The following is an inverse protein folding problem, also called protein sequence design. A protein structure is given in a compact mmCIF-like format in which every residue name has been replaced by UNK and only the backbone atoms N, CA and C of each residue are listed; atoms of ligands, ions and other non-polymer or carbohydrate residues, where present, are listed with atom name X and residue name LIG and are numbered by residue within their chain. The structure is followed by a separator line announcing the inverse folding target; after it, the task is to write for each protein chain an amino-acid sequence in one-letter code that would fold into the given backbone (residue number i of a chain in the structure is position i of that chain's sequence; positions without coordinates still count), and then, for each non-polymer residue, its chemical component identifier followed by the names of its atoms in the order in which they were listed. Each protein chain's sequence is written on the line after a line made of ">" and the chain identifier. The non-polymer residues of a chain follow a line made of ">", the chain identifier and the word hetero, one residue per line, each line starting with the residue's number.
data_IF_732410089875
#
_entry.id   IF_732410089875
#
_cell.length_a   1.000
_cell.length_b   1.000
_cell.length_c   1.000
_cell.angle_alpha   90.00
_cell.angle_beta   90.00
_cell.angle_gamma   90.00
#
_symmetry.space_group_name_H-M   'P 1'
#
loop_
_entity.id
_entity.type
_entity.pdbx_description
1 polymer ?
#
# COMPACT_ATOMS: atom_id res chain seq x y z
N UNK A 1 20.90 -37.07 -13.31
CA UNK A 1 21.30 -36.18 -12.82
C UNK A 1 21.17 -35.27 -12.54
N UNK A 2 20.04 -34.72 -11.32
CA UNK A 2 19.44 -33.46 -11.46
C UNK A 2 20.76 -32.54 -11.14
N UNK A 3 21.03 -31.48 -12.83
CA UNK A 3 21.67 -30.46 -12.31
C UNK A 3 21.61 -29.57 -11.05
N UNK A 4 22.46 -29.43 -9.88
CA UNK A 4 22.01 -28.94 -8.60
C UNK A 4 22.25 -27.44 -9.08
N UNK A 5 20.94 -26.51 -8.74
CA UNK A 5 21.40 -25.17 -9.17
C UNK A 5 21.34 -24.46 -8.05
N UNK A 6 23.07 -23.84 -7.93
CA UNK A 6 23.46 -22.92 -7.38
C UNK A 6 23.03 -21.73 -7.36
N UNK A 7 21.95 -21.42 -6.74
CA UNK A 7 21.36 -20.04 -6.05
C UNK A 7 21.57 -19.18 -5.95
N UNK A 8 22.86 -17.77 -6.00
CA UNK A 8 23.27 -16.99 -5.61
C UNK A 8 22.48 -16.08 -4.21
N UNK A 9 23.27 -15.40 -3.29
CA UNK A 9 22.61 -15.15 -2.21
C UNK A 9 21.55 -13.68 -3.03
N UNK A 10 21.87 -13.04 -3.98
CA UNK A 10 21.45 -12.11 -4.31
C UNK A 10 20.12 -12.50 -5.37
N UNK A 11 20.13 -13.50 -6.01
CA UNK A 11 19.21 -14.56 -6.42
C UNK A 11 18.06 -14.81 -5.49
N UNK A 12 18.37 -15.36 -4.03
CA UNK A 12 17.21 -15.65 -3.11
C UNK A 12 16.30 -14.41 -2.83
N UNK A 13 17.41 -13.34 -2.41
CA UNK A 13 16.48 -12.03 -2.45
C UNK A 13 15.47 -11.72 -3.33
N UNK A 14 15.88 -11.74 -4.62
CA UNK A 14 14.98 -11.60 -5.67
C UNK A 14 13.72 -12.34 -5.57
N UNK A 15 14.24 -13.58 -5.78
CA UNK A 15 13.01 -14.28 -5.35
C UNK A 15 11.74 -13.98 -4.21
N UNK A 16 12.54 -14.36 -3.53
CA UNK A 16 11.69 -13.89 -2.12
C UNK A 16 11.01 -12.66 -2.22
N UNK A 17 11.71 -11.44 -2.47
CA UNK A 17 10.72 -9.89 -3.47
C UNK A 17 9.50 -10.52 -4.07
N UNK A 18 9.56 -11.07 -5.04
CA UNK A 18 8.68 -11.65 -6.31
C UNK A 18 7.56 -12.68 -5.67
N UNK A 19 8.11 -13.56 -5.03
CA UNK A 19 7.22 -14.49 -4.38
C UNK A 19 5.77 -13.35 -3.27
N UNK A 20 6.93 -12.68 -2.69
CA UNK A 20 6.21 -11.72 -1.14
C UNK A 20 5.32 -10.59 -2.39
N UNK A 21 5.35 -9.92 -3.19
CA UNK A 21 4.85 -9.43 -4.24
C UNK A 21 3.55 -10.04 -5.11
N UNK A 22 4.01 -11.38 -5.21
CA UNK A 22 2.96 -12.37 -6.54
C UNK A 22 1.84 -12.52 -5.62
N UNK A 23 2.05 -13.17 -4.22
CA UNK A 23 1.09 -13.87 -3.10
C UNK A 23 0.35 -13.01 -2.72
N UNK A 24 1.25 -11.85 -2.00
CA UNK A 24 0.31 -10.10 -1.45
C UNK A 24 -0.58 -10.09 -2.50
N UNK A 25 -0.47 -9.50 -3.79
CA UNK A 25 -1.30 -9.73 -5.04
C UNK A 25 -2.23 -10.56 -5.56
N UNK A 26 -2.10 -11.71 -5.37
CA UNK A 26 -3.04 -12.98 -5.54
C UNK A 26 -3.73 -13.11 -4.31
N UNK A 27 -3.87 -12.80 -3.30
CA UNK A 27 -4.80 -12.79 -2.30
C UNK A 27 -5.66 -11.70 -2.19
N UNK A 28 -5.38 -9.96 -2.01
CA UNK A 28 -5.73 -9.75 -2.11
C UNK A 28 -6.72 -8.81 -4.00
N UNK A 29 -6.74 -9.26 -4.49
CA UNK A 29 -6.66 -9.22 -5.76
C UNK A 29 -7.96 -8.78 -6.61
N UNK A 30 -8.96 -9.14 -5.63
CA UNK A 30 -10.54 -8.93 -5.41
C UNK A 30 -10.79 -7.75 -5.22
N UNK A 31 -9.99 -7.05 -4.41
CA UNK A 31 -9.96 -5.61 -4.01
C UNK A 31 -10.93 -4.35 -4.95
N UNK A 32 -10.40 -4.83 -5.91
CA UNK A 32 -10.10 -3.92 -7.59
C UNK A 32 -11.66 -3.76 -7.76
N UNK A 33 -12.76 -4.93 -6.98
CA UNK A 33 -13.94 -4.68 -7.45
C UNK A 33 -14.88 -4.60 -6.09
N UNK A 34 -14.16 -4.30 -5.01
CA UNK A 34 -14.59 -3.71 -4.05
C UNK A 34 -15.31 -2.04 -4.38
N UNK A 35 -17.09 -1.99 -3.63
CA UNK A 35 -16.98 -0.29 -3.49
C UNK A 35 -16.52 0.45 -2.54
N UNK A 36 -16.99 1.92 -2.32
CA UNK A 36 -16.55 2.60 -1.17
C UNK A 36 -17.43 2.12 -0.23
N UNK A 37 -17.09 2.02 1.09
CA UNK A 37 -17.85 2.03 2.36
C UNK A 37 -18.45 3.12 3.14
N UNK A 38 -19.80 2.97 3.33
CA UNK A 38 -20.57 4.49 3.98
C UNK A 38 -19.86 4.01 5.32
N UNK A 39 -18.48 4.39 6.07
CA UNK A 39 -18.18 4.66 6.91
C UNK A 39 -17.26 5.91 6.87
N UNK A 40 -15.65 5.70 6.09
CA UNK A 40 -14.96 6.71 6.55
C UNK A 40 -14.87 7.58 4.95
N UNK A 41 -15.06 6.35 4.09
CA UNK A 41 -14.52 6.66 2.25
C UNK A 41 -16.19 8.11 1.69
N UNK A 42 -16.78 8.66 2.79
CA UNK A 42 -18.01 9.32 2.44
C UNK A 42 -17.19 10.57 2.82
N UNK A 43 -16.22 10.54 3.64
CA UNK A 43 -16.09 11.60 4.40
C UNK A 43 -14.32 12.30 3.79
N UNK A 44 -13.65 11.10 3.73
CA UNK A 44 -12.32 10.97 3.35
C UNK A 44 -12.86 11.50 1.38
N UNK A 45 -13.34 11.02 0.49
CA UNK A 45 -13.08 10.77 -0.73
C UNK A 45 -14.56 11.43 -1.41
N UNK A 46 -15.46 10.73 -1.54
CA UNK A 46 -16.88 11.12 -2.06
C UNK A 46 -17.55 12.15 -1.70
N UNK A 47 -17.53 12.72 -0.63
CA UNK A 47 -17.97 14.16 -0.37
C UNK A 47 -16.88 15.43 0.10
N UNK A 48 -15.89 14.92 0.41
CA UNK A 48 -14.67 15.58 0.50
C UNK A 48 -14.47 16.62 -1.01
N UNK A 49 -15.06 18.25 -0.80
CA UNK A 49 -14.86 18.53 -1.93
C UNK A 49 -12.88 19.01 -2.35
N UNK A 50 -12.16 18.95 -1.38
CA UNK A 50 -10.93 19.10 -1.27
C UNK A 50 -9.70 18.22 -1.91
N UNK A 51 -10.26 16.60 -2.06
CA UNK A 51 -9.97 15.78 -2.46
C UNK A 51 -10.18 15.94 -3.94
N UNK A 52 -11.75 16.11 -3.93
CA UNK A 52 -12.34 15.94 -5.43
C UNK A 52 -11.60 17.02 -6.25
N UNK A 53 -10.70 17.98 -5.51
CA UNK A 53 -10.10 19.24 -6.28
C UNK A 53 -9.13 18.78 -7.34
N UNK A 54 -8.54 17.23 -6.55
CA UNK A 54 -7.11 16.88 -7.46
C UNK A 54 -6.08 17.66 -6.32
N UNK A 55 -4.94 17.25 -7.16
CA UNK A 55 -3.57 17.72 -6.50
C UNK A 55 -3.18 19.38 -6.92
N UNK A 56 -4.00 20.01 -6.39
CA UNK A 56 -3.95 21.53 -6.66
C UNK A 56 -3.11 22.14 -5.21
N UNK A 57 -2.50 23.44 -5.62
CA UNK A 57 -2.00 23.94 -4.69
C UNK A 57 -2.20 24.65 -3.42
N UNK A 58 -4.04 24.73 -3.16
CA UNK A 58 -4.74 24.82 -2.89
C UNK A 58 -5.13 23.58 -1.67
N UNK A 59 -5.24 22.52 -2.64
CA UNK A 59 -5.21 21.41 -1.85
C UNK A 59 -4.26 21.22 -0.93
N UNK A 60 -2.83 20.92 -1.50
CA UNK A 60 -1.46 20.99 -0.87
C UNK A 60 -1.62 21.87 0.43
N UNK A 61 -1.92 22.72 0.65
CA UNK A 61 -2.27 23.95 1.46
C UNK A 61 -2.67 23.29 2.47
N UNK A 62 -3.99 22.91 2.33
CA UNK A 62 -5.04 22.44 2.99
C UNK A 62 -4.52 21.18 3.93
N UNK A 63 -4.16 19.62 2.97
CA UNK A 63 -3.15 18.80 3.47
C UNK A 63 -2.34 19.43 4.80
N UNK A 64 -1.71 19.96 4.70
CA UNK A 64 -0.98 20.20 5.76
C UNK A 64 -1.44 21.27 6.85
N UNK A 65 -2.15 21.98 6.60
CA UNK A 65 -2.83 22.72 7.44
C UNK A 65 -4.19 22.56 8.17
N UNK A 66 -4.60 21.37 7.63
CA UNK A 66 -6.38 20.87 8.52
C UNK A 66 -5.71 20.46 9.24
N UNK A 67 -6.57 20.75 10.69
CA UNK A 67 -6.49 20.21 11.90
C UNK A 67 -7.98 20.55 12.73
N UNK A 68 -9.20 20.71 11.88
CA UNK A 68 -10.33 20.18 12.33
C UNK A 68 -10.47 19.18 12.71
N UNK A 69 -11.57 19.08 13.89
CA UNK A 69 -12.16 18.24 14.55
C UNK A 69 -13.03 17.02 13.56
N UNK A 70 -13.17 17.26 12.49
CA UNK A 70 -13.56 16.46 11.45
C UNK A 70 -12.57 15.66 10.26
N UNK A 71 -11.70 15.99 10.41
CA UNK A 71 -10.00 15.53 9.75
C UNK A 71 -9.14 15.46 11.11
N UNK A 72 -8.36 14.70 10.30
CA UNK A 72 -7.34 14.03 11.17
C UNK A 72 -6.00 14.53 10.31
N UNK A 73 -5.11 14.81 10.97
CA UNK A 73 -3.43 15.71 10.57
C UNK A 73 -2.99 14.57 9.25
N UNK A 74 -3.32 13.91 8.71
CA UNK A 74 -2.85 12.96 7.78
C UNK A 74 -2.50 13.45 6.35
N UNK A 75 -1.54 14.53 5.97
CA UNK A 75 -0.94 15.13 5.21
C UNK A 75 -0.69 14.46 3.79
N UNK A 76 -0.37 13.16 3.59
CA UNK A 76 0.51 12.43 3.22
C UNK A 76 -0.34 11.43 2.80
N UNK A 77 -2.03 10.65 3.10
CA UNK A 77 -3.24 10.47 2.89
C UNK A 77 -3.88 11.62 2.26
N UNK A 78 -4.13 12.90 2.43
CA UNK A 78 -4.72 13.91 1.83
C UNK A 78 -4.31 13.51 0.20
N UNK A 79 -3.06 13.65 -0.16
CA UNK A 79 -2.52 14.10 -0.79
C UNK A 79 -2.01 12.63 -2.14
N UNK A 80 -1.97 11.44 -1.42
CA UNK A 80 -2.80 10.57 -1.78
C UNK A 80 -3.88 10.72 -2.60
N UNK A 81 -4.61 10.04 -1.83
CA UNK A 81 -6.09 10.46 -2.35
C UNK A 81 -6.59 11.65 -3.38
N UNK A 82 -5.98 13.01 -3.07
CA UNK A 82 -6.31 14.10 -4.60
C UNK A 82 -5.70 13.09 -5.23
N UNK A 83 -4.32 12.50 -5.89
CA UNK A 83 -3.65 12.20 -6.78
C UNK A 83 -4.64 11.22 -7.23
N UNK A 84 -5.35 9.85 -6.48
CA UNK A 84 -5.77 9.21 -6.86
C UNK A 84 -7.19 9.38 -7.88
N UNK A 85 -8.28 10.48 -6.90
CA UNK A 85 -8.74 11.07 -7.66
C UNK A 85 -8.49 11.99 -8.85
N UNK A 86 -7.55 12.72 -9.36
CA UNK A 86 -6.59 13.47 -10.44
C UNK A 86 -6.80 11.98 -11.76
N UNK A 87 -6.75 11.26 -11.15
CA UNK A 87 -6.10 9.96 -12.56
C UNK A 87 -7.09 8.75 -12.11
N UNK A 88 -8.47 8.84 -11.43
CA UNK A 88 -9.26 7.73 -11.34
C UNK A 88 -10.61 8.23 -11.46
N UNK A 89 -11.02 9.96 -10.39
CA UNK A 89 -12.31 10.25 -10.44
C UNK A 89 -12.58 9.53 -9.42
N UNK A 90 -14.03 8.97 -9.20
CA UNK A 90 -14.50 8.54 -8.31
C UNK A 90 -14.84 6.92 -8.69
N UNK A 91 -13.73 6.16 -8.81
CA UNK A 91 -13.65 5.23 -9.42
C UNK A 91 -12.77 3.83 -8.07
N UNK A 92 -13.90 3.24 -7.09
CA UNK A 92 -13.47 2.74 -5.95
C UNK A 92 -12.06 1.36 -6.07
N UNK A 93 -12.51 0.54 -7.22
CA UNK A 93 -11.78 -0.20 -7.62
C UNK A 93 -10.25 0.28 -7.41
N UNK A 94 -10.02 1.20 -8.39
CA UNK A 94 -8.59 2.17 -8.31
C UNK A 94 -8.01 2.55 -6.85
N UNK A 95 -8.56 3.15 -6.00
CA UNK A 95 -8.31 3.85 -4.84
C UNK A 95 -7.73 2.03 -3.84
N UNK A 96 -8.44 0.92 -3.84
CA UNK A 96 -7.78 -0.06 -3.26
C UNK A 96 -6.40 -0.78 -4.24
N UNK A 97 -6.39 -0.62 -5.20
CA UNK A 97 -5.56 -1.37 -5.61
C UNK A 97 -3.97 0.13 -5.91
N UNK A 98 -4.51 1.60 -5.58
CA UNK A 98 -3.62 2.22 -5.08
C UNK A 98 -2.95 1.88 -3.28
N UNK A 99 -3.87 1.35 -2.38
CA UNK A 99 -3.27 0.81 -1.13
C UNK A 99 -3.18 -0.55 -1.68
N UNK A 100 -3.43 -0.97 -2.29
CA UNK A 100 -2.60 -2.86 -2.59
C UNK A 100 -1.11 -2.73 -2.89
N UNK A 101 -1.03 -1.58 -3.99
CA UNK A 101 0.30 -1.45 -4.20
C UNK A 101 1.64 -1.10 -2.99
N UNK A 102 0.61 -0.26 -2.46
CA UNK A 102 1.45 0.73 -1.04
C UNK A 102 2.07 -0.40 -0.13
N UNK A 103 0.79 -1.38 -0.08
CA UNK A 103 0.98 -2.19 0.80
C UNK A 103 2.24 -3.57 0.56
N UNK A 104 2.03 -3.91 -1.01
CA UNK A 104 3.27 -5.04 -1.35
C UNK A 104 4.74 -3.84 -1.24
N UNK A 105 4.59 -2.54 -1.41
CA UNK A 105 6.21 -1.58 -1.28
C UNK A 105 5.99 -2.09 0.17
N UNK A 106 5.22 -1.81 1.09
CA UNK A 106 5.46 -1.24 2.65
C UNK A 106 6.12 -2.93 2.89
N UNK A 107 5.55 -4.03 2.22
CA UNK A 107 6.11 -5.28 2.71
C UNK A 107 7.49 -5.42 1.97
N UNK A 108 7.52 -4.85 1.00
CA UNK A 108 9.09 -5.59 0.88
C UNK A 108 10.00 -4.44 1.25
N UNK A 109 10.08 -3.28 1.54
CA UNK A 109 10.41 -2.32 2.66
C UNK A 109 10.77 -3.15 3.58
N UNK A 110 10.15 -3.55 4.30
CA UNK A 110 9.84 -4.38 5.93
C UNK A 110 10.90 -5.34 6.04
N UNK A 111 10.65 -6.34 4.53
CA UNK A 111 11.58 -7.57 4.42
C UNK A 111 13.11 -6.84 4.56
N UNK A 112 13.42 -6.18 3.18
CA UNK A 112 15.02 -5.76 3.40
C UNK A 112 15.51 -4.87 4.81
N UNK A 113 14.31 -4.19 5.29
CA UNK A 113 14.86 -3.70 6.40
C UNK A 113 15.32 -4.49 7.47
N UNK A 114 14.36 -5.64 7.85
CA UNK A 114 15.13 -6.58 8.71
C UNK A 114 15.92 -7.73 8.03
N UNK A 115 16.37 -7.72 6.89
CA UNK A 115 17.36 -8.39 6.01
C UNK A 115 18.69 -7.71 6.46
N UNK A 116 18.45 -6.45 6.50
CA UNK A 116 19.91 -5.59 6.47
C UNK A 116 20.18 -5.84 7.81
N UNK A 117 19.03 -5.72 9.19
CA UNK A 117 19.57 -5.75 10.55
C UNK A 117 19.75 -6.51 10.94
N UNK A 118 19.42 -7.73 10.47
CA UNK A 118 19.49 -9.11 10.94
C UNK A 118 20.37 -10.33 10.33
N UNK A 119 20.76 -10.28 9.10
CA UNK A 119 21.37 -11.05 8.23
C UNK A 119 20.69 -12.19 8.19
N UNK A 120 19.40 -12.45 8.89
CA UNK A 120 18.71 -13.54 9.02
C UNK A 120 17.68 -13.68 8.02
N UNK A 121 18.19 -14.11 6.14
CA UNK A 121 17.30 -13.82 5.28
C UNK A 121 15.77 -14.81 5.62
N UNK A 122 15.83 -15.71 6.14
CA UNK A 122 14.42 -16.61 6.31
C UNK A 122 13.65 -16.17 7.26
N UNK A 123 14.31 -15.63 8.20
CA UNK A 123 13.44 -15.13 9.14
C UNK A 123 12.95 -13.95 9.08
N UNK A 124 13.16 -12.62 8.48
CA UNK A 124 12.85 -11.65 7.51
C UNK A 124 11.89 -12.26 6.71
N UNK A 125 12.37 -12.80 5.73
CA UNK A 125 11.27 -13.17 4.86
C UNK A 125 10.06 -13.66 5.13
N UNK A 126 9.76 -14.21 6.53
CA UNK A 126 8.60 -14.98 7.32
C UNK A 126 7.82 -14.23 8.30
N UNK A 127 8.72 -12.79 8.73
CA UNK A 127 7.98 -11.29 9.19
C UNK A 127 7.39 -10.66 8.46
N UNK A 128 8.18 -10.70 6.98
CA UNK A 128 7.60 -10.16 5.75
C UNK A 128 6.06 -11.06 5.75
N UNK A 129 6.08 -11.85 5.43
CA UNK A 129 5.16 -12.67 4.59
C UNK A 129 3.55 -12.72 6.13
N UNK A 130 4.04 -12.99 7.13
CA UNK A 130 2.97 -12.57 7.95
C UNK A 130 2.32 -11.02 8.31
N UNK A 131 3.24 -9.91 7.82
CA UNK A 131 2.79 -8.90 8.02
C UNK A 131 1.91 -8.42 6.59
N UNK A 132 2.48 -8.71 5.35
CA UNK A 132 2.03 -9.22 4.02
C UNK A 132 0.54 -9.81 4.21
N UNK A 133 0.53 -10.60 4.69
CA UNK A 133 -1.00 -11.63 4.70
C UNK A 133 -2.20 -11.90 6.13
N UNK A 134 -1.49 -11.11 6.71
CA UNK A 134 -2.25 -10.88 8.07
C UNK A 134 -3.06 -9.79 7.90
N UNK A 135 -5.05 -10.46 8.35
CA UNK A 135 -6.20 -9.87 7.88
C UNK A 135 -6.38 -8.26 8.38
N UNK A 136 -5.70 -8.17 9.50
CA UNK A 136 -5.75 -6.58 10.67
C UNK A 136 -4.77 -5.46 9.77
N UNK A 137 -3.93 -6.16 8.57
CA UNK A 137 -2.68 -4.89 8.24
C UNK A 137 -3.32 -4.44 6.30
N UNK A 138 -4.98 -4.98 6.05
CA UNK A 138 -5.62 -4.56 5.18
C UNK A 138 -7.08 -3.55 5.15
N UNK A 139 -6.85 -2.78 5.64
CA UNK A 139 -7.98 -1.58 5.18
C UNK A 139 -7.85 -0.55 4.30
#
# INVERSE_FOLDING_TARGET
>A
MLKKINITPKEQILIICILLAAVTLAVYWQVRHFDFVNFDDLNYITKNTHVQSGLTLEGIRWAFSTTSADYLWHPLIWLSLMLDYQLYGLHPGAYHMTNLILHILTTLLLFSLFHRMTGALWKSAFVAAFFALHPLHVE
#
